data_IF_860637662220
#
_entry.id   IF_860637662220
#
_cell.length_a   1.000
_cell.length_b   1.000
_cell.length_c   1.000
_cell.angle_alpha   90.00
_cell.angle_beta   90.00
_cell.angle_gamma   90.00
#
_symmetry.space_group_name_H-M   'P 1'
#
loop_
_entity.id
_entity.type
_entity.pdbx_description
1 polymer ?
#
# COMPACT_ATOMS: atom_id res chain seq x y z
N UNK A 1 -1.02 -14.71 15.88
CA UNK A 1 -2.26 -13.75 15.85
C UNK A 1 -2.54 -13.01 14.66
N UNK A 2 -3.85 -12.38 14.81
CA UNK A 2 -4.39 -11.77 13.70
C UNK A 2 -5.41 -10.93 14.28
N UNK A 3 -5.77 -10.02 14.13
CA UNK A 3 -7.26 -8.49 14.18
C UNK A 3 -8.15 -8.46 13.01
N UNK A 4 -9.15 -8.44 13.26
CA UNK A 4 -10.03 -8.01 12.53
C UNK A 4 -10.20 -6.79 11.49
N UNK A 5 -11.01 -6.58 10.78
CA UNK A 5 -11.36 -5.51 10.44
C UNK A 5 -12.07 -4.02 10.92
N UNK A 6 -13.03 -4.42 12.20
CA UNK A 6 -13.51 -4.18 13.18
C UNK A 6 -12.11 -3.44 14.33
N UNK A 7 -11.37 -3.76 14.52
CA UNK A 7 -10.47 -3.75 15.62
C UNK A 7 -9.65 -2.40 14.50
N UNK A 8 -9.19 -2.58 13.22
CA UNK A 8 -8.49 -1.25 12.61
C UNK A 8 -9.47 -0.48 12.75
N UNK A 9 -10.50 -0.76 12.21
CA UNK A 9 -11.62 0.40 12.52
C UNK A 9 -12.08 1.12 13.51
N UNK A 10 -12.27 0.56 14.58
CA UNK A 10 -11.87 1.31 15.85
C UNK A 10 -10.77 1.82 16.26
N UNK A 11 -9.55 1.45 15.96
CA UNK A 11 -8.31 2.13 15.94
C UNK A 11 -8.72 3.60 15.25
N UNK A 12 -8.34 3.41 13.92
CA UNK A 12 -8.58 4.55 13.13
C UNK A 12 -9.42 5.48 13.20
N UNK A 13 -10.62 5.27 13.89
CA UNK A 13 -11.76 6.42 14.36
C UNK A 13 -11.09 6.69 15.70
N UNK A 14 -11.29 5.94 16.60
CA UNK A 14 -9.87 6.31 17.91
C UNK A 14 -8.67 7.62 17.58
N UNK A 15 -7.23 7.17 17.48
CA UNK A 15 -6.55 7.85 16.72
C UNK A 15 -6.39 8.51 15.35
N UNK A 16 -7.87 8.73 14.60
CA UNK A 16 -7.72 9.33 13.66
C UNK A 16 -6.92 9.35 12.59
N UNK A 17 -6.97 8.43 12.54
CA UNK A 17 -6.15 8.26 11.39
C UNK A 17 -6.75 7.42 9.75
N UNK A 18 -6.46 7.35 9.08
CA UNK A 18 -7.31 7.06 7.68
C UNK A 18 -6.98 5.66 7.47
N UNK A 19 -5.74 5.42 7.25
CA UNK A 19 -4.81 4.19 7.21
C UNK A 19 -3.81 3.90 8.13
N UNK A 20 -3.77 2.36 8.31
CA UNK A 20 -2.46 1.72 8.76
C UNK A 20 -1.10 1.34 7.59
N UNK A 21 -0.23 1.91 7.63
CA UNK A 21 1.17 1.20 7.17
C UNK A 21 1.78 0.40 7.97
N UNK A 22 1.99 -1.22 7.14
CA UNK A 22 2.93 -2.04 8.00
C UNK A 22 3.72 -2.53 7.34
N UNK A 23 4.53 -2.74 7.58
CA UNK A 23 5.89 -3.36 7.26
C UNK A 23 5.60 -5.02 7.95
N UNK A 24 7.19 -6.18 7.85
CA UNK A 24 7.14 -7.15 8.24
C UNK A 24 6.54 -8.30 8.03
N UNK A 25 5.52 -8.64 7.58
CA UNK A 25 4.68 -9.80 6.45
C UNK A 25 5.46 -10.09 5.39
N UNK A 26 6.19 -11.37 4.66
CA UNK A 26 6.32 -11.75 3.65
C UNK A 26 4.94 -11.38 2.41
N UNK A 27 4.92 -10.75 1.50
CA UNK A 27 3.95 -10.36 0.54
C UNK A 27 4.27 -10.83 -1.22
N UNK A 28 4.35 -11.20 -1.70
CA UNK A 28 4.41 -11.67 -2.92
C UNK A 28 4.41 -11.12 -3.73
N UNK A 29 3.27 -9.84 -4.28
CA UNK A 29 3.73 -8.70 -4.99
C UNK A 29 4.57 -7.11 -4.22
N UNK A 30 4.61 -7.48 -2.84
CA UNK A 30 5.25 -6.26 -2.51
C UNK A 30 4.56 -5.40 -1.21
N UNK A 31 2.83 -5.47 -1.70
CA UNK A 31 2.25 -4.76 -0.79
C UNK A 31 0.89 -5.76 -0.77
N UNK A 32 0.29 -5.43 0.19
CA UNK A 32 -1.33 -6.10 0.02
C UNK A 32 -2.46 -5.35 0.66
N UNK A 33 -3.14 -4.73 0.42
CA UNK A 33 -4.54 -4.17 0.72
C UNK A 33 -5.25 -5.37 2.03
N UNK A 34 -5.47 -4.26 3.00
CA UNK A 34 -6.27 -5.04 3.84
C UNK A 34 -7.58 -4.14 4.88
N UNK A 35 -8.56 -5.18 5.21
CA UNK A 35 -9.45 -4.41 6.19
C UNK A 35 -10.40 -3.27 5.07
N UNK A 36 -10.68 -3.32 4.02
CA UNK A 36 -11.79 -2.37 3.19
C UNK A 36 -10.50 -0.92 2.86
N UNK A 37 -9.03 -1.25 2.77
CA UNK A 37 -8.16 -0.32 2.42
C UNK A 37 -7.40 0.52 3.74
N UNK A 38 -8.00 0.12 4.68
CA UNK A 38 -7.42 0.91 5.93
C UNK A 38 -6.37 0.18 6.79
N UNK A 39 -5.73 -0.94 5.81
CA UNK A 39 -4.51 -1.53 6.38
C UNK A 39 -3.41 -1.96 5.30
N UNK A 40 -2.62 -1.55 5.02
CA UNK A 40 -1.29 -1.59 4.12
C UNK A 40 -0.26 -2.61 4.46
N UNK A 41 0.03 -3.55 4.33
CA UNK A 41 1.45 -4.02 4.34
C UNK A 41 1.74 -3.91 3.33
N UNK A 42 2.90 -3.56 3.61
CA UNK A 42 4.03 -3.39 2.50
C UNK A 42 5.23 -3.76 3.19
N UNK A 43 5.98 -4.47 1.23
CA UNK A 43 7.08 -5.46 1.94
C UNK A 43 8.20 -4.86 0.65
N UNK A 44 9.14 -4.39 0.74
CA UNK A 44 10.00 -3.69 0.18
C UNK A 44 11.77 -4.27 -0.24
N UNK A 45 11.69 -5.78 -0.37
CA UNK A 45 12.65 -6.78 -0.39
C UNK A 45 12.48 -7.24 -1.38
N UNK A 46 12.12 -7.18 -2.59
CA UNK A 46 12.07 -8.02 -3.19
C UNK A 46 13.63 -9.62 -3.43
N UNK A 47 13.01 -10.45 -3.90
CA UNK A 47 14.10 -11.58 -3.76
C UNK A 47 14.72 -12.13 -2.19
N UNK A 48 13.25 -11.83 -1.05
CA UNK A 48 13.93 -11.72 0.15
C UNK A 48 14.40 -13.18 0.41
N UNK A 49 13.42 -14.53 -0.09
CA UNK A 49 14.16 -15.63 -0.18
C UNK A 49 14.63 -16.03 -1.17
N UNK A 50 15.62 -16.41 -1.77
CA UNK A 50 16.61 -16.71 -3.11
C UNK A 50 16.91 -17.91 -2.30
N UNK A 51 16.42 -18.46 -2.19
CA UNK A 51 16.42 -20.24 -2.07
C UNK A 51 16.07 -21.03 -3.27
N UNK A 52 16.39 -21.99 -3.74
CA UNK A 52 15.93 -23.14 -4.87
C UNK A 52 14.80 -23.62 -4.75
N UNK A 53 13.75 -23.36 -5.68
CA UNK A 53 12.20 -23.74 -5.40
C UNK A 53 11.25 -22.74 -4.43
N UNK A 54 11.93 -22.29 -4.46
CA UNK A 54 11.16 -21.00 -3.34
C UNK A 54 10.14 -19.82 -4.59
N UNK A 55 9.39 -19.68 -4.58
CA UNK A 55 8.58 -18.93 -5.60
C UNK A 55 9.11 -16.89 -5.25
N UNK A 56 10.04 -16.48 -6.26
CA UNK A 56 10.70 -15.09 -5.71
C UNK A 56 9.06 -14.07 -5.58
N UNK A 57 9.58 -13.14 -4.66
CA UNK A 57 8.45 -12.04 -4.52
C UNK A 57 9.02 -10.88 -5.49
N UNK A 58 8.06 -9.89 -5.41
CA UNK A 58 8.18 -8.39 -5.74
C UNK A 58 8.49 -7.87 -4.44
N UNK A 59 8.96 -6.35 -4.70
CA UNK A 59 8.96 -5.02 -3.57
C UNK A 59 7.53 -4.47 -4.26
N UNK A 60 7.78 -3.30 -3.38
CA UNK A 60 6.81 -2.02 -3.16
C UNK A 60 7.37 -0.86 -2.82
N UNK A 61 6.76 0.15 -2.84
CA UNK A 61 6.87 1.38 -2.69
C UNK A 61 5.67 2.39 -2.28
N UNK A 62 5.28 2.99 -1.65
CA UNK A 62 4.08 3.51 -1.65
C UNK A 62 4.36 5.39 -1.98
N UNK A 63 3.32 5.56 -2.73
CA UNK A 63 3.57 6.82 -3.14
C UNK A 63 1.99 7.46 -2.53
N UNK A 64 2.64 8.47 -1.10
CA UNK A 64 1.32 8.68 -0.73
C UNK A 64 1.68 10.31 -1.24
N UNK A 65 0.04 10.96 -1.66
CA UNK A 65 -0.44 12.54 -1.90
C UNK A 65 -1.34 12.48 -2.12
N UNK A 66 -1.99 13.90 -1.69
CA UNK A 66 -3.44 14.38 -1.44
C UNK A 66 -3.19 15.21 -3.31
N UNK A 67 -4.59 14.94 -3.30
CA UNK A 67 -5.05 14.97 -4.83
C UNK A 67 -6.68 16.48 -4.68
N UNK A 68 -6.66 17.09 -5.77
CA UNK A 68 -7.11 18.79 -5.89
C UNK A 68 -8.13 18.55 -5.23
N UNK A 69 -8.80 17.53 -4.57
CA UNK A 69 -10.04 18.07 -3.39
C UNK A 69 -8.94 18.04 -2.27
N UNK A 70 -7.88 17.47 -2.21
CA UNK A 70 -7.22 17.05 -0.54
C UNK A 70 -7.87 15.67 -0.20
N UNK A 71 -7.67 14.49 -1.32
CA UNK A 71 -7.98 13.14 -0.50
C UNK A 71 -6.68 12.50 -0.54
N UNK A 72 -6.54 11.90 0.85
CA UNK A 72 -5.50 11.28 0.69
C UNK A 72 -5.17 9.85 -0.48
N UNK A 73 -4.24 9.84 -1.35
CA UNK A 73 -4.04 8.91 -2.08
C UNK A 73 -2.61 8.26 -2.39
N UNK A 74 -3.23 6.77 -1.93
CA UNK A 74 -1.95 5.82 -1.82
C UNK A 74 -2.14 4.99 -2.83
N UNK A 75 -0.66 5.14 -3.54
CA UNK A 75 -0.26 4.48 -4.79
C UNK A 75 0.61 3.24 -4.87
N UNK A 76 0.50 2.38 -5.01
CA UNK A 76 1.93 1.37 -4.76
C UNK A 76 2.63 1.12 -6.36
N UNK A 77 3.92 1.28 -6.24
CA UNK A 77 4.47 1.10 -6.75
C UNK A 77 5.24 -0.09 -6.68
N UNK A 78 4.93 -1.08 -7.33
CA UNK A 78 5.00 -2.66 -7.52
C UNK A 78 6.65 -2.47 -8.28
N UNK A 79 7.94 -2.57 -7.92
CA UNK A 79 9.19 -3.54 -8.23
C UNK A 79 8.76 -5.05 -8.33
N UNK A 80 8.63 -5.31 -9.50
CA UNK A 80 8.77 -6.85 -9.95
C UNK A 80 10.68 -7.61 -9.77
N UNK A 81 9.77 -8.57 -9.46
CA UNK A 81 11.74 -9.94 -8.91
C UNK A 81 12.17 -9.80 -10.66
N UNK A 82 13.58 -9.41 -10.42
CA UNK A 82 14.31 -10.15 -11.50
C UNK A 82 14.30 -10.63 -11.67
N UNK A 83 14.05 -11.81 -12.83
CA UNK A 83 13.87 -13.45 -13.21
C UNK A 83 15.31 -13.71 -13.56
N UNK A 84 16.67 -12.27 -13.53
CA UNK A 84 17.87 -12.29 -14.14
C UNK A 84 18.79 -13.69 -13.31
N UNK A 85 18.76 -14.86 -13.69
CA UNK A 85 19.71 -15.51 -14.04
C UNK A 85 20.59 -14.61 -14.58
N UNK A 86 21.94 -14.43 -13.20
CA UNK A 86 23.03 -13.69 -13.43
C UNK A 86 23.16 -13.54 -15.30
N UNK A 87 23.51 -12.77 -15.87
CA UNK A 87 23.78 -12.76 -17.12
C UNK A 87 25.42 -12.76 -17.11
N UNK A 88 25.77 -13.92 -17.93
CA UNK A 88 27.45 -14.15 -18.01
C UNK A 88 27.01 -13.33 -18.91
N UNK A 89 28.14 -12.18 -18.74
CA UNK A 89 28.68 -11.05 -19.70
C UNK A 89 28.82 -11.46 -21.33
N UNK A 90 28.10 -10.51 -21.95
CA UNK A 90 28.14 -10.77 -23.03
C UNK A 90 26.51 -11.66 -24.34
N UNK A 91 25.74 -10.81 -24.56
CA UNK A 91 25.31 -10.72 -26.06
C UNK A 91 23.92 -10.18 -25.81
N UNK A 92 23.68 -9.05 -26.73
CA UNK A 92 22.51 -7.79 -26.95
C UNK A 92 21.25 -8.51 -27.41
N UNK A 93 20.30 -8.32 -26.62
CA UNK A 93 18.85 -8.66 -27.72
C UNK A 93 18.21 -7.76 -27.36
N UNK A 94 17.36 -7.57 -28.35
CA UNK A 94 16.18 -6.70 -28.36
C UNK A 94 15.05 -6.74 -28.17
N UNK A 95 14.64 -4.90 -27.74
CA UNK A 95 13.06 -5.25 -26.53
C UNK A 95 12.00 -5.63 -26.56
N UNK A 96 11.36 -6.59 -26.06
CA UNK A 96 9.95 -7.03 -26.17
C UNK A 96 9.10 -6.06 -25.93
N UNK A 97 8.51 -6.08 -27.59
CA UNK A 97 6.82 -5.32 -27.53
C UNK A 97 6.07 -6.25 -27.01
N UNK A 98 5.23 -5.81 -26.12
CA UNK A 98 4.04 -5.83 -25.26
C UNK A 98 3.24 -4.84 -24.57
N UNK A 99 1.97 -4.63 -24.81
CA UNK A 99 1.01 -3.73 -24.41
C UNK A 99 1.26 -3.85 -23.16
N UNK A 100 0.83 -2.23 -22.77
CA UNK A 100 0.79 -2.09 -20.71
C UNK A 100 -0.58 -2.32 -21.29
N UNK A 101 -1.02 -3.32 -20.07
CA UNK A 101 -2.68 -3.32 -19.79
C UNK A 101 -2.35 -2.44 -18.36
N UNK A 102 -3.42 -1.43 -18.43
CA UNK A 102 -3.56 -0.28 -17.50
C UNK A 102 -5.01 -1.07 -16.44
N UNK A 103 -4.35 -2.03 -15.32
CA UNK A 103 -5.66 -1.86 -14.51
C UNK A 103 -5.85 -0.60 -13.59
N UNK A 104 -7.01 0.10 -13.60
CA UNK A 104 -7.32 1.19 -13.12
C UNK A 104 -8.25 0.37 -11.57
N UNK A 105 -7.59 0.06 -10.44
CA UNK A 105 -8.34 -0.02 -9.47
C UNK A 105 -7.84 1.16 -8.82
N UNK A 106 -8.69 2.65 -8.67
CA UNK A 106 -8.37 3.61 -7.86
C UNK A 106 -9.91 2.79 -6.51
N UNK A 107 -9.01 2.84 -5.03
CA UNK A 107 -9.77 3.16 -3.84
C UNK A 107 -9.87 4.65 -3.75
N UNK A 108 -10.99 5.12 -4.00
CA UNK A 108 -11.20 6.48 -3.43
C UNK A 108 -11.28 6.56 -2.20
N UNK A 109 -10.22 6.76 -1.17
CA UNK A 109 -10.48 7.27 0.20
C UNK A 109 -10.71 8.82 0.57
N UNK A 110 -12.19 8.62 1.29
CA UNK A 110 -12.81 10.16 1.40
C UNK A 110 -11.53 10.94 1.61
N UNK A 111 -12.42 12.18 1.25
CA UNK A 111 -11.49 13.34 1.14
C UNK A 111 -11.02 13.82 2.37
N UNK A 112 -10.03 14.43 2.59
CA UNK A 112 -9.59 15.18 4.11
C UNK A 112 -10.65 16.39 4.28
N UNK A 113 -11.52 16.64 3.82
CA UNK A 113 -12.27 17.84 3.75
C UNK A 113 -13.77 16.60 4.19
N UNK A 114 -13.87 15.60 3.60
CA UNK A 114 -15.05 14.94 3.83
C UNK A 114 -14.96 14.06 5.02
N UNK A 115 -13.88 13.57 5.26
CA UNK A 115 -13.24 13.37 6.92
C UNK A 115 -13.19 14.40 7.78
N UNK A 116 -13.03 15.78 7.86
CA UNK A 116 -12.95 16.35 8.72
C UNK A 116 -14.41 17.05 8.55
N UNK A 117 -15.62 17.13 7.85
CA UNK A 117 -16.69 16.94 7.60
C UNK A 117 -17.04 16.33 8.76
N UNK A 118 -17.15 14.74 8.62
CA UNK A 118 -17.26 13.51 9.37
C UNK A 118 -17.02 13.58 10.94
N UNK A 119 -15.55 13.98 10.48
CA UNK A 119 -14.81 14.14 11.92
C UNK A 119 -15.14 15.35 12.84
N UNK A 120 -15.95 16.29 12.08
CA UNK A 120 -16.76 18.15 12.55
C UNK A 120 -18.15 17.90 13.52
N UNK A 121 -18.82 16.47 12.27
CA UNK A 121 -20.07 15.94 12.85
C UNK A 121 -19.86 15.28 13.85
N UNK A 122 -18.74 14.27 13.98
CA UNK A 122 -18.27 13.74 15.40
C UNK A 122 -17.86 14.39 16.74
N UNK A 123 -16.88 15.61 16.10
CA UNK A 123 -16.45 16.40 16.99
C UNK A 123 -17.56 17.18 17.54
N UNK A 124 -18.52 17.93 16.70
CA UNK A 124 -20.11 18.00 17.63
C UNK A 124 -20.02 17.40 18.53
N UNK A 125 -19.80 15.85 18.54
CA UNK A 125 -20.59 14.84 19.38
C UNK A 125 -19.24 14.61 20.76
N UNK A 126 -17.95 14.57 20.28
CA UNK A 126 -16.83 14.13 21.24
C UNK A 126 -15.49 14.97 20.57
N UNK A 127 -15.37 15.80 21.20
CA UNK A 127 -13.41 16.49 20.89
C UNK A 127 -12.17 16.22 20.44
N UNK A 128 -11.94 16.98 19.10
CA UNK A 128 -10.23 16.93 19.13
C UNK A 128 -9.25 15.93 19.03
N UNK A 129 -8.14 16.16 17.65
CA UNK A 129 -7.09 15.38 17.42
C UNK A 129 -6.45 14.71 16.48
N UNK A 130 -5.86 14.66 15.28
CA UNK A 130 -5.66 13.65 14.50
C UNK A 130 -4.23 14.03 13.61
N UNK A 131 -3.50 12.70 13.82
CA UNK A 131 -1.93 12.40 13.84
C UNK A 131 -1.61 11.32 13.17
N UNK A 132 -0.43 11.05 12.30
CA UNK A 132 -0.51 9.80 11.55
C UNK A 132 1.12 9.23 12.37
N UNK A 133 0.76 7.93 12.90
CA UNK A 133 1.98 6.96 13.54
C UNK A 133 2.72 6.91 12.40
N UNK A 134 3.84 6.44 12.37
CA UNK A 134 4.51 5.56 11.64
C UNK A 134 5.53 4.70 12.43
#
# INVERSE_FOLDING_TARGET
>A
LEFGADVTRAFCARERVAVIVRSHQFVPHGYKYMHGGRLITLFSARNYFEMPGERPNDAAVLLLANDINGHLRVYPLRIPHSSQGRPAAGRARSPPTSPREKVRMSAVLPTAEELKARDEELRKREGDGCCVLA
#
